data_IF_030230590146
#
_entry.id   IF_030230590146
#
_cell.length_a   1.000
_cell.length_b   1.000
_cell.length_c   1.000
_cell.angle_alpha   90.00
_cell.angle_beta   90.00
_cell.angle_gamma   90.00
#
_symmetry.space_group_name_H-M   'P 1'
#
loop_
_entity.id
_entity.type
_entity.pdbx_description
1 polymer ?
#
# COMPACT_ATOMS: atom_id res chain seq x y z
N UNK A 1 -11.26 -12.73 1.00
CA UNK A 1 -11.82 -11.64 -0.73
C UNK A 1 -10.68 -12.32 -2.19
N UNK A 2 -11.08 -12.74 -3.13
CA UNK A 2 -10.41 -13.27 -4.13
C UNK A 2 -10.94 -12.63 -5.30
N UNK A 3 -10.32 -12.29 -6.48
CA UNK A 3 -10.35 -11.51 -7.45
C UNK A 3 -10.51 -13.20 -8.32
N UNK A 4 -11.42 -12.98 -8.83
CA UNK A 4 -11.88 -14.05 -9.96
C UNK A 4 -11.94 -14.19 -11.06
N UNK A 5 -12.03 -12.13 -11.60
CA UNK A 5 -11.86 -12.13 -13.00
C UNK A 5 -11.58 -10.74 -13.18
N UNK A 6 -10.96 -10.52 -14.42
CA UNK A 6 -10.84 -8.92 -15.06
C UNK A 6 -10.87 -8.60 -16.14
N UNK A 7 -12.14 -7.86 -16.65
CA UNK A 7 -12.07 -6.86 -18.01
C UNK A 7 -11.58 -5.64 -17.91
N UNK A 8 -10.45 -5.68 -19.09
CA UNK A 8 -10.03 -3.91 -19.76
C UNK A 8 -10.55 -3.80 -20.44
N UNK A 9 -10.87 -2.80 -20.60
CA UNK A 9 -10.90 -1.81 -22.30
C UNK A 9 -10.66 -0.85 -22.26
N UNK A 10 -9.75 -0.37 -23.39
CA UNK A 10 -9.26 0.55 -23.53
C UNK A 10 -8.35 1.28 -22.31
N UNK A 11 -7.54 0.36 -21.64
CA UNK A 11 -6.79 0.43 -20.75
C UNK A 11 -5.20 0.21 -20.76
N UNK A 12 -4.06 1.28 -20.88
CA UNK A 12 -2.76 0.99 -21.10
C UNK A 12 -2.35 0.52 -22.40
N UNK A 13 -2.26 -0.91 -22.66
CA UNK A 13 -2.00 -1.72 -24.11
C UNK A 13 -2.82 -2.48 -23.95
N UNK A 14 -4.18 -2.67 -23.21
CA UNK A 14 -5.21 -3.18 -23.68
C UNK A 14 -6.19 -2.47 -24.40
N UNK A 15 -6.80 -3.09 -25.57
CA UNK A 15 -8.00 -3.03 -25.78
C UNK A 15 -8.96 -2.91 -25.69
N UNK A 16 -9.15 -4.52 -25.74
CA UNK A 16 -9.92 -5.25 -24.84
C UNK A 16 -9.48 -6.75 -24.64
N UNK A 17 -9.30 -6.98 -23.12
CA UNK A 17 -8.77 -8.05 -22.67
C UNK A 17 -10.00 -8.76 -21.68
N UNK A 18 -9.65 -9.74 -21.76
CA UNK A 18 -10.62 -10.58 -20.03
C UNK A 18 -9.60 -11.94 -19.57
N UNK A 19 -9.39 -11.49 -18.19
CA UNK A 19 -8.55 -12.89 -17.61
C UNK A 19 -9.41 -13.26 -16.14
N UNK A 20 -9.16 -14.56 -16.00
CA UNK A 20 -9.77 -15.49 -14.88
C UNK A 20 -8.77 -15.55 -14.42
N UNK A 21 -8.97 -15.32 -12.91
CA UNK A 21 -7.99 -15.73 -11.76
C UNK A 21 -8.69 -17.18 -10.85
N UNK A 22 -7.24 -17.52 -10.72
CA UNK A 22 -7.66 -18.70 -9.32
C UNK A 22 -7.70 -18.16 -7.81
N UNK A 23 -8.18 -19.03 -7.45
CA UNK A 23 -8.65 -17.93 -5.30
C UNK A 23 -7.05 -18.49 -5.13
N UNK A 24 -5.79 -19.24 -5.61
CA UNK A 24 -4.57 -19.30 -4.75
C UNK A 24 -3.41 -18.69 -5.77
N UNK A 25 -2.41 -19.05 -5.69
CA UNK A 25 -1.20 -18.21 -6.72
C UNK A 25 -1.30 -18.34 -8.28
N UNK A 26 -1.35 -17.08 -8.60
CA UNK A 26 -1.53 -16.93 -10.28
C UNK A 26 -0.61 -16.49 -10.26
N UNK A 27 0.56 -16.50 -11.77
CA UNK A 27 1.10 -16.81 -12.26
C UNK A 27 1.14 -16.42 -13.92
N UNK A 28 1.26 -15.02 -13.74
CA UNK A 28 1.28 -14.37 -15.34
C UNK A 28 2.70 -14.40 -15.65
N UNK A 29 3.18 -14.82 -16.73
CA UNK A 29 4.18 -14.92 -17.61
C UNK A 29 3.70 -14.77 -19.05
N UNK A 30 4.65 -13.89 -19.16
CA UNK A 30 5.08 -12.91 -20.42
C UNK A 30 6.25 -12.29 -20.64
N UNK A 31 6.59 -11.82 -21.95
CA UNK A 31 7.89 -11.32 -21.97
C UNK A 31 7.95 -9.72 -21.79
N UNK A 32 8.87 -8.79 -21.62
CA UNK A 32 9.07 -7.78 -21.34
C UNK A 32 7.76 -6.74 -22.11
N UNK A 33 7.42 -5.69 -21.48
CA UNK A 33 6.35 -5.05 -22.29
C UNK A 33 5.39 -6.16 -22.92
N UNK A 34 4.85 -6.73 -22.43
CA UNK A 34 3.46 -7.66 -23.04
C UNK A 34 2.01 -7.18 -22.05
N UNK A 35 2.20 -5.99 -21.19
CA UNK A 35 1.69 -5.63 -20.32
C UNK A 35 1.67 -5.92 -19.34
N UNK A 36 1.85 -7.01 -18.28
CA UNK A 36 2.21 -7.94 -17.15
C UNK A 36 1.28 -6.85 -16.14
N UNK A 37 2.47 -5.48 -15.70
CA UNK A 37 2.18 -4.68 -14.72
C UNK A 37 0.64 -3.76 -15.02
N UNK A 38 0.51 -3.42 -16.55
CA UNK A 38 -0.74 -3.07 -16.70
C UNK A 38 -1.90 -3.88 -16.23
N UNK A 39 -1.73 -4.81 -16.23
CA UNK A 39 -2.45 -6.02 -15.93
C UNK A 39 -2.47 -5.69 -14.30
N UNK A 40 -1.57 -6.01 -13.27
CA UNK A 40 -1.88 -5.66 -11.97
C UNK A 40 -2.24 -4.29 -11.51
N UNK A 41 -1.73 -3.32 -12.83
CA UNK A 41 -2.30 -1.98 -12.23
C UNK A 41 -3.87 -1.71 -12.14
N UNK A 42 -4.64 -2.25 -12.95
CA UNK A 42 -5.97 -2.25 -13.23
C UNK A 42 -6.94 -2.69 -12.60
N UNK A 43 -6.22 -4.17 -11.95
CA UNK A 43 -6.86 -4.56 -10.96
C UNK A 43 -6.52 -3.91 -9.66
N UNK A 44 -5.48 -3.28 -9.32
CA UNK A 44 -5.12 -1.95 -8.16
C UNK A 44 -6.61 -0.81 -8.11
N UNK A 45 -6.60 -0.54 -9.67
CA UNK A 45 -7.25 0.51 -9.99
C UNK A 45 -8.13 0.61 -9.64
N UNK A 46 -9.21 -0.93 -10.08
CA UNK A 46 -10.83 -0.76 -9.64
C UNK A 46 -10.62 -1.16 -8.40
N UNK A 47 -10.22 -1.70 -7.23
CA UNK A 47 -9.99 -1.64 -6.00
C UNK A 47 -9.55 -0.38 -4.80
N UNK A 48 -8.94 0.32 -5.61
CA UNK A 48 -8.64 1.79 -5.08
C UNK A 48 -8.48 2.88 -5.39
N UNK A 49 -9.52 2.89 -7.14
CA UNK A 49 -9.72 3.82 -7.47
C UNK A 49 -8.46 5.21 -7.95
N UNK A 50 -7.24 4.67 -8.07
CA UNK A 50 -6.54 5.33 -8.03
C UNK A 50 -5.07 4.49 -8.72
N UNK A 51 -4.15 5.20 -9.70
CA UNK A 51 -2.83 4.22 -10.08
C UNK A 51 -2.01 4.18 -8.75
N UNK A 52 -1.40 3.01 -8.97
CA UNK A 52 0.55 3.08 -7.87
C UNK A 52 1.29 4.09 -8.53
N UNK A 53 1.25 4.01 -10.22
CA UNK A 53 2.49 4.42 -10.94
C UNK A 53 2.22 6.02 -11.26
N UNK A 54 1.06 6.12 -12.04
CA UNK A 54 0.82 7.98 -12.06
C UNK A 54 -0.64 8.77 -10.88
N UNK A 55 -0.78 9.84 -10.81
CA UNK A 55 -1.56 10.33 -10.24
C UNK A 55 -2.22 11.23 -11.66
N UNK A 56 -1.97 10.70 -12.73
CA UNK A 56 -3.32 11.22 -14.13
C UNK A 56 -3.65 10.05 -14.65
N UNK A 57 -4.76 10.20 -14.05
CA UNK A 57 -5.74 8.79 -15.28
C UNK A 57 -6.14 9.09 -16.58
N UNK A 58 -5.89 9.92 -16.85
CA UNK A 58 -5.71 9.92 -18.70
C UNK A 58 -4.32 9.59 -18.87
N UNK A 59 -3.51 8.98 -18.25
CA UNK A 59 -2.43 8.07 -18.73
C UNK A 59 -2.76 6.90 -18.64
N UNK A 60 -3.88 6.13 -18.04
CA UNK A 60 -4.39 5.22 -17.87
C UNK A 60 -4.96 4.63 -19.01
N UNK A 61 -5.79 5.54 -20.00
CA UNK A 61 -6.42 5.52 -21.39
C UNK A 61 -5.20 4.88 -22.37
N UNK A 62 -5.56 3.88 -23.07
CA UNK A 62 -4.80 3.99 -24.51
C UNK A 62 -5.04 4.30 -25.24
N UNK A 63 -4.00 4.49 -25.78
CA UNK A 63 -3.33 5.98 -26.98
C UNK A 63 -4.33 5.57 -28.07
N UNK A 64 -4.59 7.10 -28.15
CA UNK A 64 -5.74 7.30 -29.06
C UNK A 64 -7.17 7.16 -28.36
N UNK A 65 -7.40 6.53 -27.93
CA UNK A 65 -8.68 6.37 -27.18
C UNK A 65 -9.70 7.57 -26.19
N UNK A 66 -10.61 7.47 -26.45
CA UNK A 66 -11.11 8.68 -25.37
C UNK A 66 -11.57 8.21 -23.69
N UNK A 67 -11.73 7.13 -23.60
CA UNK A 67 -12.21 6.57 -22.53
C UNK A 67 -11.36 4.94 -21.97
N UNK A 68 -11.22 4.74 -20.74
CA UNK A 68 -11.32 3.08 -20.21
C UNK A 68 -11.59 2.92 -19.19
N UNK A 69 -11.94 1.88 -19.05
CA UNK A 69 -13.06 0.99 -17.99
C UNK A 69 -12.14 -0.12 -17.60
N UNK A 70 -12.13 -0.52 -16.52
CA UNK A 70 -12.14 -1.83 -16.00
C UNK A 70 -13.02 -2.40 -15.29
N UNK A 71 -13.48 -3.68 -15.23
CA UNK A 71 -14.65 -4.49 -14.27
C UNK A 71 -13.76 -5.48 -13.97
N UNK A 72 -13.80 -5.38 -12.60
CA UNK A 72 -13.06 -6.40 -11.60
C UNK A 72 -14.43 -7.14 -11.31
N UNK A 73 -14.02 -8.35 -11.36
CA UNK A 73 -15.15 -9.81 -10.37
C UNK A 73 -14.49 -10.64 -9.19
N UNK A 74 -15.05 -10.26 -8.14
CA UNK A 74 -14.63 -10.83 -6.72
C UNK A 74 -15.42 -11.40 -5.90
N UNK A 75 -15.20 -12.36 -5.34
CA UNK A 75 -15.50 -13.16 -4.84
C UNK A 75 -15.08 -13.47 -3.09
N UNK A 76 -16.10 -12.82 -2.39
CA UNK A 76 -15.84 -12.49 -0.84
C UNK A 76 -16.61 -13.62 -0.10
N UNK A 77 -16.21 -14.05 1.22
CA UNK A 77 -16.92 -15.54 1.90
C UNK A 77 -18.42 -14.96 2.44
N UNK A 78 -18.48 -13.36 2.79
CA UNK A 78 -19.51 -13.19 3.31
C UNK A 78 -20.35 -12.61 2.15
N UNK A 79 -20.60 -12.10 1.50
CA UNK A 79 -21.46 -11.59 0.25
C UNK A 79 -21.15 -12.00 -1.13
N UNK A 80 -20.20 -12.95 -1.57
CA UNK A 80 -20.62 -13.98 -2.84
C UNK A 80 -19.73 -13.27 -4.01
N UNK A 81 -20.60 -13.01 -5.17
CA UNK A 81 -20.05 -12.48 -6.19
C UNK A 81 -20.41 -11.49 -6.33
N UNK A 82 -19.25 -10.25 -6.47
CA UNK A 82 -19.57 -8.91 -6.28
C UNK A 82 -18.41 -8.23 -7.50
N UNK A 83 -18.78 -7.34 -8.41
CA UNK A 83 -18.71 -6.66 -9.25
C UNK A 83 -18.09 -5.09 -8.88
N UNK A 84 -16.99 -4.82 -9.18
CA UNK A 84 -16.48 -3.69 -9.47
C UNK A 84 -16.31 -2.86 -10.47
N UNK A 85 -16.66 -1.89 -10.95
CA UNK A 85 -16.95 -1.19 -12.29
C UNK A 85 -16.26 0.42 -12.02
N UNK A 86 -14.98 0.57 -12.74
CA UNK A 86 -13.93 1.49 -12.86
C UNK A 86 -14.30 2.10 -14.05
N UNK A 87 -14.84 3.25 -14.46
CA UNK A 87 -14.98 4.04 -16.26
C UNK A 87 -13.86 5.61 -16.16
N UNK A 88 -13.65 5.48 -16.97
CA UNK A 88 -12.62 6.78 -16.80
C UNK A 88 -12.74 7.85 -18.29
N UNK A 89 -12.87 9.08 -18.28
CA UNK A 89 -12.91 9.40 -19.41
C UNK A 89 -12.71 11.12 -19.21
N UNK A 90 -11.55 11.51 -19.75
CA UNK A 90 -11.20 13.22 -19.77
C UNK A 90 -12.38 13.84 -19.55
N UNK A 91 -13.71 14.29 -20.54
CA UNK A 91 -14.78 14.98 -20.58
C UNK A 91 -15.66 14.85 -19.61
N UNK A 92 -16.19 13.57 -18.45
CA UNK A 92 -17.07 13.08 -17.45
C UNK A 92 -16.22 12.54 -16.18
N UNK A 93 -14.94 13.07 -16.52
CA UNK A 93 -14.15 11.90 -14.78
C UNK A 93 -14.22 10.83 -14.59
N UNK A 94 -14.15 10.31 -13.76
CA UNK A 94 -14.11 9.16 -13.19
C UNK A 94 -15.45 8.97 -12.28
N UNK A 95 -15.86 7.27 -12.67
CA UNK A 95 -16.36 6.78 -12.28
C UNK A 95 -16.93 5.48 -11.41
N UNK A 96 -17.12 5.41 -10.86
CA UNK A 96 -16.85 4.12 -9.80
C UNK A 96 -18.16 3.04 -8.94
N UNK A 97 -18.61 2.10 -9.30
CA UNK A 97 -19.28 1.21 -9.15
C UNK A 97 -19.27 0.40 -8.60
N UNK A 98 -19.58 -0.18 -7.48
CA UNK A 98 -19.68 -1.28 -6.72
C UNK A 98 -21.38 -2.23 -6.38
N UNK A 99 -21.06 -3.50 -7.44
CA UNK A 99 -22.34 -4.27 -7.71
C UNK A 99 -23.24 -3.21 -8.16
N UNK A 100 -23.30 -2.24 -9.41
CA UNK A 100 -23.96 -1.37 -9.57
C UNK A 100 -24.30 0.00 -9.38
N UNK A 101 -24.31 -0.35 -7.73
CA UNK A 101 -24.38 0.98 -6.80
C UNK A 101 -23.08 2.30 -7.44
N UNK A 102 -23.26 3.07 -7.16
CA UNK A 102 -21.93 4.53 -7.02
C UNK A 102 -21.49 4.50 -5.97
N UNK A 103 -20.05 4.94 -5.93
CA UNK A 103 -19.40 5.17 -4.71
C UNK A 103 -19.04 6.23 -4.90
N UNK A 104 -20.07 7.03 -3.79
CA UNK A 104 -19.60 8.34 -3.34
C UNK A 104 -18.02 9.15 -3.24
N UNK A 105 -17.29 8.08 -2.79
CA UNK A 105 -15.99 8.43 -2.03
C UNK A 105 -14.93 7.41 -2.36
N UNK A 106 -13.14 7.74 -2.80
CA UNK A 106 -12.55 6.70 -2.64
C UNK A 106 -11.96 5.75 -0.99
N UNK A 107 -12.46 6.62 -0.56
CA UNK A 107 -12.08 6.14 1.47
C UNK A 107 -13.13 4.68 1.24
N UNK A 108 -14.45 5.38 0.53
CA UNK A 108 -15.59 4.15 1.22
C UNK A 108 -15.05 3.16 0.23
N UNK A 109 -14.38 3.04 -0.86
CA UNK A 109 -13.93 2.50 -2.09
C UNK A 109 -13.17 1.31 -1.15
N UNK A 110 -11.96 1.82 -0.60
CA UNK A 110 -10.64 1.67 0.52
C UNK A 110 -11.33 0.71 1.31
N UNK A 111 -12.29 1.33 2.06
CA UNK A 111 -12.73 0.69 3.45
C UNK A 111 -13.60 -0.97 3.14
N UNK A 112 -13.96 -0.91 1.61
CA UNK A 112 -14.53 -2.27 1.25
C UNK A 112 -13.45 -3.25 0.80
N UNK A 113 -12.31 -2.64 0.40
CA UNK A 113 -11.63 -3.72 0.21
C UNK A 113 -9.95 -4.42 0.69
N UNK A 114 -9.36 -4.89 0.96
CA UNK A 114 -7.53 -4.88 1.60
C UNK A 114 -7.23 -5.77 0.27
N UNK A 115 -6.47 -4.66 -0.53
CA UNK A 115 -5.25 -5.15 -1.09
C UNK A 115 -4.11 -4.39 -1.10
N UNK A 116 -2.95 -5.55 -1.47
CA UNK A 116 -1.34 -5.22 -1.47
C UNK A 116 -1.39 -5.45 -2.76
N UNK A 117 -0.03 -4.26 -3.07
CA UNK A 117 1.03 -4.04 -4.22
C UNK A 117 2.45 -4.22 -3.95
N UNK A 118 3.22 -5.13 -4.45
CA UNK A 118 4.64 -4.83 -4.77
C UNK A 118 4.56 -4.27 -6.24
N UNK A 119 5.53 -2.96 -6.25
CA UNK A 119 5.60 -2.63 -7.77
C UNK A 119 7.20 -2.08 -7.47
N UNK A 120 8.08 -2.20 -8.09
CA UNK A 120 9.71 -1.50 -8.50
C UNK A 120 9.26 0.14 -7.66
N UNK A 121 8.30 0.51 -7.97
CA UNK A 121 8.47 2.10 -7.18
C UNK A 121 8.11 1.74 -5.35
N UNK A 122 7.66 0.27 -5.30
CA UNK A 122 7.52 1.03 -3.38
C UNK A 122 8.88 -0.05 -2.45
N UNK A 123 10.28 0.03 -3.03
CA UNK A 123 11.39 0.70 -2.74
C UNK A 123 11.46 1.81 -1.91
N UNK A 124 10.60 2.81 -2.66
CA UNK A 124 10.85 4.26 -2.32
C UNK A 124 9.94 4.22 -0.58
N UNK A 125 9.34 3.43 -0.51
CA UNK A 125 9.17 3.04 1.00
C UNK A 125 10.12 3.06 1.99
N UNK A 126 10.82 2.37 1.65
CA UNK A 126 12.53 2.39 2.27
C UNK A 126 12.95 3.58 2.08
N UNK A 127 13.73 3.77 0.79
CA UNK A 127 15.20 4.22 -0.38
C UNK A 127 14.34 6.35 0.24
N UNK A 128 12.62 6.52 0.11
CA UNK A 128 12.13 7.47 -0.32
C UNK A 128 12.01 8.61 1.22
N UNK A 129 10.76 9.68 1.16
CA UNK A 129 10.89 10.77 1.81
C UNK A 129 10.28 10.28 3.20
N UNK A 130 10.43 10.60 4.19
CA UNK A 130 9.34 10.49 5.41
C UNK A 130 7.40 10.60 4.87
N UNK A 131 7.47 11.78 4.25
CA UNK A 131 5.89 11.84 4.06
C UNK A 131 5.40 10.49 3.08
N UNK A 132 6.31 9.88 2.39
CA UNK A 132 5.88 8.72 1.18
C UNK A 132 5.69 7.35 2.50
N UNK A 133 6.17 7.50 3.66
CA UNK A 133 6.15 6.15 4.51
C UNK A 133 4.85 6.30 5.41
N UNK A 134 4.41 7.94 5.90
CA UNK A 134 3.52 8.15 6.16
C UNK A 134 2.19 8.18 5.40
N UNK A 135 2.33 8.40 4.49
CA UNK A 135 1.28 7.97 3.41
C UNK A 135 1.01 7.01 3.06
N UNK A 136 1.84 5.84 3.03
CA UNK A 136 1.19 4.87 2.86
C UNK A 136 0.78 4.30 4.12
N UNK A 137 1.05 4.35 5.30
CA UNK A 137 0.72 3.79 6.75
C UNK A 137 -0.48 4.97 7.09
N UNK A 138 -1.20 5.70 6.90
CA UNK A 138 -1.89 6.36 6.96
C UNK A 138 -3.30 5.84 6.25
N UNK A 139 -3.01 4.77 5.13
CA UNK A 139 -3.91 4.88 3.89
C UNK A 139 -3.79 3.27 4.37
N UNK A 140 -2.96 2.44 4.87
CA UNK A 140 -3.24 0.79 5.86
C UNK A 140 -4.37 1.01 6.99
N UNK A 141 -3.97 2.74 7.40
CA UNK A 141 -4.47 2.51 9.18
C UNK A 141 -6.00 2.76 9.12
N UNK A 142 -6.29 3.16 7.82
CA UNK A 142 -7.55 4.57 7.21
C UNK A 142 -8.44 2.98 6.95
N UNK A 143 -7.84 2.39 5.86
CA UNK A 143 -8.75 0.88 6.07
C UNK A 143 -8.55 0.60 6.48
N UNK A 144 -8.51 -0.09 8.16
CA UNK A 144 -8.54 -1.18 8.74
C UNK A 144 -9.15 -0.01 10.15
N UNK A 145 -9.13 1.15 10.28
CA UNK A 145 -9.85 2.16 11.67
C UNK A 145 -10.26 3.09 11.00
N UNK A 146 -11.63 3.15 10.99
CA UNK A 146 -12.77 4.10 10.47
C UNK A 146 -12.37 5.44 11.13
N UNK A 147 -11.59 5.48 12.47
CA UNK A 147 -11.71 6.41 13.96
C UNK A 147 -10.05 6.86 13.42
N UNK A 148 -9.15 6.06 13.09
CA UNK A 148 -8.07 6.93 12.37
C UNK A 148 -8.36 7.28 11.35
N UNK A 149 -8.94 6.89 10.20
CA UNK A 149 -9.50 7.51 9.28
C UNK A 149 -9.76 9.36 10.04
N UNK A 150 -11.15 9.36 10.54
CA UNK A 150 -11.41 10.15 10.90
C UNK A 150 -10.34 11.27 11.78
N UNK A 151 -9.38 10.56 12.48
CA UNK A 151 -8.28 11.75 13.11
C UNK A 151 -7.53 11.76 12.42
N UNK A 152 -7.28 11.13 11.16
CA UNK A 152 -6.12 11.67 10.10
C UNK A 152 -6.81 12.90 9.59
N UNK A 153 -8.21 12.86 9.25
CA UNK A 153 -8.52 14.18 8.15
C UNK A 153 -9.06 15.39 8.91
N UNK A 154 -9.00 15.19 10.54
CA UNK A 154 -8.99 16.25 11.12
C UNK A 154 -7.87 16.43 11.45
N UNK A 155 -6.85 16.24 11.90
CA UNK A 155 -5.65 16.75 11.58
C UNK A 155 -5.27 17.83 10.79
N UNK A 156 -5.09 16.85 9.09
CA UNK A 156 -4.93 17.72 8.26
C UNK A 156 -5.93 19.02 8.02
N UNK A 157 -6.74 18.89 8.96
CA UNK A 157 -8.23 20.27 8.69
C UNK A 157 -7.47 21.24 9.72
N UNK A 158 -7.10 20.96 10.64
CA UNK A 158 -6.53 21.39 12.24
C UNK A 158 -5.35 22.32 11.24
N UNK A 159 -4.49 21.16 10.83
CA UNK A 159 -3.39 21.87 10.70
C UNK A 159 -3.12 22.69 9.38
N UNK A 160 -4.33 22.88 8.72
CA UNK A 160 -4.24 24.07 7.15
C UNK A 160 -4.50 25.28 8.23
N UNK A 161 -5.50 25.33 8.89
CA UNK A 161 -6.32 26.05 9.36
C UNK A 161 -5.14 26.83 10.60
N UNK A 162 -4.40 26.00 11.40
CA UNK A 162 -3.34 26.66 12.49
C UNK A 162 -2.02 27.36 11.51
N UNK A 163 -1.73 26.53 10.33
CA UNK A 163 -0.52 27.13 9.77
C UNK A 163 -0.98 28.11 8.79
N UNK A 164 -2.30 28.85 8.61
CA UNK A 164 -2.98 29.65 8.39
C UNK A 164 -2.68 31.05 9.25
N UNK A 165 -3.06 30.71 10.30
CA UNK A 165 -2.68 31.22 11.67
C UNK A 165 -1.30 31.70 11.92
N UNK A 166 -0.55 30.89 11.72
CA UNK A 166 1.53 30.88 12.46
C UNK A 166 1.71 32.10 10.92
N UNK A 167 0.82 31.74 9.66
CA UNK A 167 1.09 32.95 9.02
C UNK A 167 0.78 34.32 9.23
N UNK A 168 -0.53 34.42 9.40
CA UNK A 168 -1.10 35.64 9.88
C UNK A 168 -0.29 36.36 11.02
N UNK A 169 0.43 35.23 12.46
CA UNK A 169 0.67 36.08 13.27
C UNK A 169 2.02 36.94 12.64
N UNK A 170 2.74 36.12 12.13
CA UNK A 170 4.11 35.93 11.42
C UNK A 170 4.28 37.63 10.53
N UNK A 171 2.77 38.05 10.08
CA UNK A 171 3.00 39.17 9.32
C UNK A 171 2.46 39.63 10.11
N UNK A 172 2.25 39.97 11.65
CA UNK A 172 1.69 40.88 12.70
C UNK A 172 0.02 40.54 13.45
N UNK A 173 -0.37 39.89 13.03
CA UNK A 173 -1.62 39.39 13.77
C UNK A 173 -1.14 39.11 15.23
N UNK A 174 -2.30 39.15 16.37
CA UNK A 174 -1.85 38.86 17.68
C UNK A 174 -1.88 37.28 17.99
N UNK A 175 -0.54 36.83 18.54
CA UNK A 175 -0.79 35.37 19.10
C UNK A 175 -1.61 34.64 19.65
N UNK A 176 -2.32 35.23 20.01
CA UNK A 176 -3.54 34.71 21.10
C UNK A 176 -4.58 34.22 20.07
N UNK A 177 -4.73 34.24 18.84
CA UNK A 177 -5.55 33.89 17.93
C UNK A 177 -4.80 32.65 17.67
N UNK A 178 -4.09 31.73 17.97
CA UNK A 178 -3.08 30.99 17.50
C UNK A 178 -3.87 29.84 18.78
N UNK A 179 -4.26 30.41 20.08
CA UNK A 179 -4.58 29.37 21.27
C UNK A 179 -5.51 28.73 20.64
N UNK A 180 -7.14 28.79 20.32
CA UNK A 180 -7.87 27.61 20.26
C UNK A 180 -7.53 26.59 18.99
N UNK A 181 -6.35 26.58 18.15
CA UNK A 181 -6.50 26.02 17.14
C UNK A 181 -4.91 24.93 17.90
N UNK A 182 -4.07 25.76 18.64
CA UNK A 182 -3.15 24.76 19.47
C UNK A 182 -3.93 24.19 20.16
N UNK A 183 -5.02 24.27 20.90
CA UNK A 183 -6.20 23.64 21.69
C UNK A 183 -6.41 22.30 21.04
N UNK A 184 -7.26 22.69 19.54
CA UNK A 184 -7.87 21.44 18.88
C UNK A 184 -6.68 21.15 18.43
N UNK A 185 -5.39 21.54 17.72
CA UNK A 185 -4.09 20.16 17.26
C UNK A 185 -3.82 19.22 18.06
N UNK A 186 -3.99 19.78 19.62
CA UNK A 186 -3.42 18.90 20.58
C UNK A 186 -4.10 17.58 20.54
N UNK A 187 -5.58 17.76 20.86
CA UNK A 187 -6.35 16.96 20.74
C UNK A 187 -6.41 15.97 19.80
N UNK A 188 -6.15 16.40 18.63
CA UNK A 188 -6.09 15.61 17.44
C UNK A 188 -5.01 14.89 17.30
N UNK A 189 -3.81 15.68 17.38
CA UNK A 189 -2.75 14.87 17.52
C UNK A 189 -2.36 13.83 18.68
N UNK A 190 -3.36 13.97 19.86
CA UNK A 190 -2.69 12.73 20.90
C UNK A 190 -3.41 11.27 19.90
N UNK A 191 -4.85 11.60 19.42
CA UNK A 191 -5.63 10.77 19.24
C UNK A 191 -4.73 10.19 18.00
N UNK A 192 -4.76 10.95 17.12
CA UNK A 192 -3.79 10.12 15.91
C UNK A 192 -2.32 9.83 16.45
N UNK A 193 -1.90 10.45 17.41
CA UNK A 193 -0.43 9.46 17.63
C UNK A 193 -0.40 8.58 18.89
N UNK A 194 -1.80 8.17 19.42
CA UNK A 194 -1.53 7.03 20.12
C UNK A 194 -2.18 5.73 19.13
N UNK A 195 -3.06 6.16 18.11
CA UNK A 195 -3.65 4.95 17.26
C UNK A 195 -1.93 4.19 16.66
N UNK A 196 -1.88 5.35 15.70
CA UNK A 196 -0.49 4.92 14.97
C UNK A 196 0.45 4.32 15.73
N UNK A 197 0.61 4.68 17.02
CA UNK A 197 1.96 4.40 17.64
C UNK A 197 1.63 3.17 17.96
N UNK A 198 0.11 2.71 18.51
CA UNK A 198 -0.49 1.04 18.55
C UNK A 198 -0.45 0.28 17.83
N UNK A 199 -0.65 0.88 16.32
CA UNK A 199 -0.66 0.18 15.03
C UNK A 199 0.62 -0.45 14.73
N UNK A 200 1.63 0.86 14.93
CA UNK A 200 3.22 0.55 14.05
C UNK A 200 3.88 -0.86 15.22
N UNK A 201 3.03 -0.19 16.50
CA UNK A 201 3.51 -1.91 17.82
C UNK A 201 3.05 -3.27 17.01
N UNK A 202 2.11 -3.19 16.51
CA UNK A 202 1.54 -4.75 15.95
C UNK A 202 1.97 -5.04 15.05
N UNK A 203 2.48 -4.07 13.91
CA UNK A 203 2.83 -3.96 12.33
C UNK A 203 4.27 -4.60 12.57
N UNK A 204 4.77 -3.89 13.78
CA UNK A 204 6.83 -4.71 13.98
C UNK A 204 6.39 -5.73 14.21
N UNK A 205 5.73 -6.08 15.23
CA UNK A 205 6.11 -7.77 15.75
C UNK A 205 5.84 -8.59 14.11
N UNK A 206 4.54 -8.84 13.31
CA UNK A 206 4.35 -9.07 12.30
C UNK A 206 5.64 -8.78 11.33
N UNK A 207 6.05 -7.21 10.75
CA UNK A 207 7.06 -7.35 10.04
C UNK A 207 8.39 -8.14 10.34
N UNK A 208 8.66 -8.40 11.71
CA UNK A 208 10.09 -8.58 11.79
C UNK A 208 10.00 -10.40 11.88
N UNK A 209 8.76 -11.27 12.59
CA UNK A 209 8.41 -12.67 11.82
C UNK A 209 8.35 -13.23 10.28
N UNK A 210 8.25 -11.95 9.55
CA UNK A 210 7.84 -12.21 7.82
C UNK A 210 9.38 -11.85 7.38
N UNK A 211 10.14 -10.73 7.96
CA UNK A 211 11.62 -10.95 7.42
C UNK A 211 12.07 -11.86 7.69
N UNK A 212 11.83 -12.45 8.66
CA UNK A 212 13.17 -13.48 9.31
C UNK A 212 12.65 -14.87 8.59
N UNK A 213 11.20 -14.46 7.99
CA UNK A 213 10.97 -16.19 7.48
C UNK A 213 11.68 -15.99 5.65
N UNK A 214 12.05 -14.54 4.89
CA UNK A 214 12.09 -14.45 4.17
C UNK A 214 14.01 -14.05 4.37
N UNK A 215 14.55 -14.41 5.04
CA UNK A 215 15.80 -14.30 5.44
C UNK A 215 17.07 -15.06 5.22
N UNK A 216 17.45 -15.72 4.24
CA UNK A 216 17.88 -17.30 4.42
C UNK A 216 19.28 -17.21 5.37
N UNK A 217 19.88 -16.41 5.30
CA UNK A 217 21.26 -15.80 5.70
C UNK A 217 20.72 -15.60 7.66
N UNK A 218 19.71 -15.09 8.08
CA UNK A 218 19.31 -14.80 9.66
C UNK A 218 19.16 -13.77 9.25
N UNK A 219 18.94 -12.45 8.52
CA UNK A 219 18.93 -11.24 9.16
C UNK A 219 17.35 -10.91 9.53
N UNK A 220 18.01 -9.78 10.30
CA UNK A 220 16.70 -9.85 11.15
C UNK A 220 16.42 -8.16 11.00
N UNK A 221 15.33 -7.78 10.71
CA UNK A 221 14.33 -6.57 9.80
C UNK A 221 13.89 -6.21 11.27
N UNK A 222 13.24 -4.90 11.60
CA UNK A 222 12.63 -4.82 12.94
C UNK A 222 12.06 -2.84 12.07
N UNK A 223 10.79 -2.87 12.26
CA UNK A 223 10.18 -1.73 12.12
C UNK A 223 10.06 -0.75 13.23
N UNK A 224 10.04 0.53 13.35
CA UNK A 224 10.55 1.31 14.18
C UNK A 224 9.91 2.92 13.69
N UNK A 225 8.52 3.13 14.48
CA UNK A 225 8.06 4.72 14.44
C UNK A 225 8.95 6.02 15.58
N UNK A 226 9.09 6.58 14.42
CA UNK A 226 10.04 7.61 15.16
C UNK A 226 9.03 8.93 15.12
N UNK A 227 8.33 9.06 16.36
CA UNK A 227 7.07 9.84 16.44
C UNK A 227 7.42 11.14 17.26
N UNK A 228 7.04 12.21 16.92
CA UNK A 228 7.33 13.80 17.04
C UNK A 228 7.12 14.03 19.17
N UNK A 229 5.90 13.03 19.14
CA UNK A 229 5.27 12.95 20.53
C UNK A 229 5.57 12.46 21.62
N UNK A 230 6.97 11.04 20.99
CA UNK A 230 7.22 10.11 22.40
C UNK A 230 8.27 10.91 23.32
N UNK A 231 9.19 11.91 23.11
CA UNK A 231 9.46 13.04 23.79
C UNK A 231 8.76 13.70 25.26
N UNK A 232 7.34 13.58 24.33
CA UNK A 232 6.49 14.45 25.13
C UNK A 232 5.31 13.80 25.89
N UNK A 233 4.77 12.70 25.15
CA UNK A 233 4.12 12.02 25.66
C UNK A 233 2.46 12.08 24.85
N UNK A 234 1.35 11.17 24.76
CA UNK A 234 0.21 11.72 23.81
C UNK A 234 -0.58 12.28 24.96
N UNK A 235 -0.24 13.21 25.64
CA UNK A 235 -1.56 14.28 26.60
C UNK A 235 -1.90 14.80 26.55
N UNK A 236 -3.16 15.21 25.99
CA UNK A 236 -3.64 16.57 25.41
C UNK A 236 -2.95 17.89 26.20
N UNK A 237 -2.65 17.90 27.69
CA UNK A 237 -2.05 18.83 28.14
C UNK A 237 -0.62 19.70 27.66
N UNK A 238 0.35 18.24 27.76
CA UNK A 238 1.40 18.17 27.67
C UNK A 238 2.04 18.71 26.38
N UNK A 239 0.90 18.16 25.20
CA UNK A 239 0.99 18.65 23.77
C UNK A 239 0.82 20.11 24.00
N UNK A 240 -0.03 20.45 24.26
CA UNK A 240 -0.61 21.96 24.41
C UNK A 240 0.05 22.84 24.85
N UNK A 241 1.22 22.84 26.15
CA UNK A 241 2.41 22.94 26.68
C UNK A 241 3.38 23.02 25.51
N UNK A 242 3.99 21.93 24.84
CA UNK A 242 4.65 21.85 24.06
C UNK A 242 4.51 22.82 22.90
N UNK A 243 3.56 22.46 22.17
CA UNK A 243 3.34 23.19 21.55
C UNK A 243 3.64 25.12 21.52
N UNK A 244 3.37 25.58 22.97
CA UNK A 244 3.32 26.65 23.15
C UNK A 244 4.51 27.45 23.33
N UNK A 245 5.57 26.40 24.17
CA UNK A 245 6.79 26.71 23.55
C UNK A 245 7.56 26.61 22.77
N UNK A 246 7.25 26.10 21.71
CA UNK A 246 7.52 26.14 20.30
C UNK A 246 6.91 26.91 19.98
N UNK A 247 6.01 27.60 19.94
CA UNK A 247 5.03 29.02 19.20
C UNK A 247 6.46 30.13 18.64
N UNK A 248 7.27 30.55 19.20
CA UNK A 248 8.34 31.73 18.46
C UNK A 248 8.89 31.01 17.23
N UNK A 249 9.65 29.56 17.00
CA UNK A 249 9.81 29.22 16.06
C UNK A 249 9.29 28.54 15.10
N UNK A 250 8.10 28.50 15.20
CA UNK A 250 6.62 28.31 14.26
C UNK A 250 6.24 29.17 13.37
N UNK A 251 5.59 30.56 14.25
CA UNK A 251 5.89 32.01 13.79
C UNK A 251 6.59 32.49 13.13
N UNK A 252 8.28 32.44 13.70
CA UNK A 252 9.08 32.69 12.45
C UNK A 252 9.34 31.74 11.10
N UNK A 253 9.09 31.28 10.86
CA UNK A 253 8.62 29.97 9.83
C UNK A 253 7.42 30.12 9.06
N UNK A 254 6.16 30.62 9.33
CA UNK A 254 4.84 30.40 9.80
C UNK A 254 3.97 28.81 9.16
N UNK A 255 4.54 28.13 9.91
CA UNK A 255 4.58 26.39 9.63
C UNK A 255 4.67 25.87 10.65
N UNK A 256 3.46 24.83 11.28
CA UNK A 256 3.53 23.53 12.46
C UNK A 256 4.46 22.81 11.87
N UNK A 257 5.98 22.67 13.22
CA UNK A 257 7.05 21.83 13.51
C UNK A 257 6.65 20.83 14.30
N UNK A 258 5.96 20.32 14.32
CA UNK A 258 6.02 19.45 16.13
C UNK A 258 4.46 18.82 15.96
N UNK A 259 4.71 17.68 15.71
CA UNK A 259 3.16 16.75 15.52
C UNK A 259 3.43 15.47 14.68
N UNK A 260 2.46 15.03 14.16
CA UNK A 260 2.14 13.57 13.92
C UNK A 260 2.43 13.57 12.77
N UNK A 261 2.22 14.96 12.17
CA UNK A 261 2.39 15.08 10.39
C UNK A 261 4.17 14.92 10.11
N UNK A 262 4.95 15.01 11.05
CA UNK A 262 6.40 14.73 11.26
C UNK A 262 6.77 13.51 11.74
N UNK A 263 6.23 12.90 11.83
CA UNK A 263 6.65 11.19 12.28
C UNK A 263 7.10 10.64 10.95
N UNK A 264 7.90 9.56 11.46
CA UNK A 264 8.99 8.61 10.33
C UNK A 264 8.18 6.98 10.70
N UNK A 265 8.65 6.49 9.61
CA UNK A 265 8.90 5.32 9.97
C UNK A 265 10.21 4.93 9.58
N UNK A 266 11.09 3.86 10.08
CA UNK A 266 12.32 3.31 10.19
C UNK A 266 12.46 1.95 9.75
N UNK A 267 13.45 1.37 8.67
CA UNK A 267 13.78 -0.08 8.66
C UNK A 267 14.78 0.00 8.84
N UNK A 268 14.59 -1.43 10.36
CA UNK A 268 15.92 -1.13 10.74
C UNK A 268 16.62 -2.94 10.59
N UNK A 269 17.76 -3.04 10.27
CA UNK A 269 18.87 -3.66 10.64
C UNK A 269 19.01 -4.04 11.48
N UNK A 270 18.76 -5.39 12.74
CA UNK A 270 19.01 -5.65 13.76
C UNK A 270 20.18 -6.73 13.80
N UNK A 271 21.53 -6.08 13.65
CA UNK A 271 22.50 -7.31 13.93
C UNK A 271 22.57 -8.52 15.27
N UNK A 272 22.94 -9.84 14.66
CA UNK A 272 23.03 -10.26 15.66
C UNK A 272 23.58 -10.25 17.19
N UNK A 273 22.54 -10.52 17.99
CA UNK A 273 23.08 -10.68 19.57
C UNK A 273 24.01 -11.69 19.52
N UNK A 274 25.11 -10.75 20.16
CA UNK A 274 26.57 -11.43 20.87
C UNK A 274 26.38 -12.32 21.75
N UNK A 275 26.09 -13.49 21.22
CA UNK A 275 25.92 -14.49 22.03
C UNK A 275 25.05 -15.71 21.67
N UNK A 276 24.35 -16.02 20.90
CA UNK A 276 23.40 -17.25 20.67
C UNK A 276 23.59 -17.58 19.21
N UNK A 277 24.66 -18.62 18.97
CA UNK A 277 24.84 -19.44 17.90
C UNK A 277 23.46 -20.19 18.13
N UNK A 278 22.29 -20.55 17.69
CA UNK A 278 21.58 -21.50 17.11
C UNK A 278 21.14 -21.64 15.33
N UNK A 279 21.58 -22.38 14.82
CA UNK A 279 21.02 -23.06 13.78
C UNK A 279 19.97 -23.87 13.92
N UNK A 280 18.27 -23.12 14.04
CA UNK A 280 16.86 -23.82 13.59
C UNK A 280 16.47 -22.77 12.55
N UNK A 281 16.16 -23.74 11.51
CA UNK A 281 15.53 -23.09 10.44
C UNK A 281 13.84 -22.60 11.13
N UNK A 282 13.06 -21.89 10.94
CA UNK A 282 12.31 -21.30 11.93
C UNK A 282 11.32 -21.60 11.46
N UNK A 283 10.54 -22.32 12.43
CA UNK A 283 9.49 -23.13 11.52
C UNK A 283 7.91 -21.85 11.04
N UNK A 284 7.04 -22.35 10.14
CA UNK A 284 6.28 -21.55 9.47
C UNK A 284 5.58 -21.20 10.75
N UNK A 285 5.02 -19.76 11.33
CA UNK A 285 4.11 -20.14 12.39
C UNK A 285 2.73 -20.19 11.92
N UNK A 286 2.33 -21.13 13.01
CA UNK A 286 0.70 -21.20 12.91
C UNK A 286 0.20 -20.41 13.56
N UNK A 287 -1.27 -20.05 13.63
CA UNK A 287 -1.86 -18.93 14.04
C UNK A 287 -2.29 -19.41 15.42
N UNK A 288 -2.01 -19.11 17.00
CA UNK A 288 -3.29 -19.76 17.52
C UNK A 288 -3.08 -18.03 18.13
N UNK A 289 -4.45 -17.78 18.21
CA UNK A 289 -4.95 -16.45 18.87
C UNK A 289 -4.54 -16.17 20.25
N UNK A 290 -4.19 -15.31 20.70
CA UNK A 290 -3.12 -15.06 22.39
C UNK A 290 -2.41 -13.42 21.99
N UNK A 291 -3.08 -12.36 22.27
CA UNK A 291 -2.46 -10.77 22.35
C UNK A 291 -2.17 -11.11 23.34
N UNK A 292 -0.62 -11.19 23.78
CA UNK A 292 -0.07 -10.26 24.67
C UNK A 292 0.99 -8.86 24.29
N UNK A 293 -0.14 -8.00 24.69
CA UNK A 293 0.54 -6.99 24.69
C UNK A 293 1.39 -6.33 25.70
N UNK A 294 2.89 -6.09 25.73
CA UNK A 294 3.30 -5.79 26.57
C UNK A 294 4.62 -4.78 25.03
N UNK A 295 5.12 -3.59 26.53
CA UNK A 295 5.92 -2.56 25.20
C UNK A 295 7.10 -3.81 25.47
N UNK A 296 7.52 -3.55 23.23
CA UNK A 296 8.72 -3.95 22.85
C UNK A 296 9.44 -2.92 23.38
N UNK A 297 10.49 -3.68 24.54
CA UNK A 297 11.88 -2.68 24.40
C UNK A 297 12.74 -2.88 23.20
N UNK A 298 12.73 -1.87 22.54
CA UNK A 298 13.76 -1.99 20.93
C UNK A 298 15.38 -1.98 20.99
N UNK A 299 16.11 -2.43 20.80
CA UNK A 299 17.51 -2.56 20.86
C UNK A 299 17.97 -1.26 20.08
N UNK A 300 18.77 -0.72 21.23
CA UNK A 300 19.37 0.74 20.83
C UNK A 300 20.65 -0.08 20.13
N UNK A 301 20.15 0.79 18.43
CA UNK A 301 21.64 0.25 17.39
C UNK A 301 21.43 -0.63 16.47
N UNK A 302 19.95 -0.59 15.92
CA UNK A 302 20.22 -0.83 14.55
C UNK A 302 20.33 0.00 13.07
N UNK A 303 20.97 -0.65 12.56
CA UNK A 303 21.16 -0.28 10.89
C UNK A 303 19.93 0.49 9.98
N UNK A 304 20.11 1.35 9.70
CA UNK A 304 19.09 2.17 9.49
C UNK A 304 19.04 1.68 7.43
N UNK A 305 18.60 0.53 6.94
CA UNK A 305 18.19 0.36 5.83
C UNK A 305 18.41 1.00 4.37
N UNK A 306 17.85 2.27 4.94
CA UNK A 306 17.96 3.59 3.85
C UNK A 306 19.00 3.62 3.22
N UNK A 307 19.64 3.85 4.37
CA UNK A 307 21.50 4.53 4.05
C UNK A 307 22.47 3.00 3.73
N UNK A 308 22.57 1.98 4.89
CA UNK A 308 22.68 0.83 4.51
C UNK A 308 22.70 -0.70 3.74
N UNK A 309 21.46 -0.64 3.70
CA UNK A 309 20.74 -1.60 3.37
C UNK A 309 21.14 -1.78 1.55
N UNK A 310 21.48 -2.95 1.55
CA UNK A 310 21.40 -4.03 0.04
C UNK A 310 20.22 -3.80 -0.61
N UNK A 311 20.07 -3.76 -1.88
CA UNK A 311 19.00 -3.34 -2.63
C UNK A 311 18.07 -4.54 -2.50
N UNK A 312 18.54 -5.87 -2.33
CA UNK A 312 18.07 -7.02 -1.73
C UNK A 312 17.62 -6.74 -0.15
N UNK A 313 18.20 -6.65 0.78
CA UNK A 313 17.91 -6.25 2.30
C UNK A 313 16.26 -5.34 1.77
N UNK A 314 16.67 -4.65 1.17
CA UNK A 314 15.40 -3.45 0.81
C UNK A 314 14.10 -4.03 0.51
N UNK A 315 14.21 -4.84 -0.52
CA UNK A 315 13.07 -5.69 -0.97
C UNK A 315 12.83 -6.28 0.08
N UNK A 316 13.48 -7.59 0.40
CA UNK A 316 12.98 -8.28 1.11
C UNK A 316 12.27 -7.40 2.63
N UNK A 317 12.69 -6.13 2.53
CA UNK A 317 12.36 -5.27 3.67
C UNK A 317 10.54 -5.38 3.43
N UNK A 318 10.62 -4.40 2.23
CA UNK A 318 9.29 -4.31 1.32
C UNK A 318 8.26 -5.17 1.53
N UNK A 319 8.50 -6.60 0.98
CA UNK A 319 7.67 -7.81 0.92
C UNK A 319 7.35 -7.88 2.36
N UNK A 320 7.89 -8.21 3.69
CA UNK A 320 8.06 -8.35 5.00
C UNK A 320 7.12 -7.44 5.46
N UNK A 321 7.04 -6.28 4.79
CA UNK A 321 5.78 -4.70 5.42
C UNK A 321 4.47 -5.54 4.38
N UNK A 322 4.88 -5.47 2.99
CA UNK A 322 3.26 -5.97 2.66
C UNK A 322 2.44 -7.34 3.45
N UNK A 323 3.45 -8.11 3.28
CA UNK A 323 2.79 -9.67 3.88
C UNK A 323 2.75 -9.47 5.54
N UNK A 324 3.10 -8.66 6.04
CA UNK A 324 2.59 -8.20 8.06
C UNK A 324 1.24 -7.64 7.83
N UNK A 325 0.97 -6.71 6.94
CA UNK A 325 0.50 -5.81 6.55
C UNK A 325 -1.04 -6.52 6.12
N UNK A 326 -0.89 -7.61 5.26
CA UNK A 326 -1.69 -8.84 4.67
C UNK A 326 -2.34 -9.40 6.33
N UNK A 327 -1.29 -9.93 6.67
CA UNK A 327 -1.28 -10.92 7.96
C UNK A 327 -2.50 -9.75 9.06
N UNK A 328 -1.66 -8.69 9.28
CA UNK A 328 -2.87 -8.07 10.32
C UNK A 328 -4.14 -7.61 10.11
N UNK A 329 -4.20 -7.31 8.54
CA UNK A 329 -5.77 -6.97 8.11
C UNK A 329 -6.30 -8.33 8.21
N UNK A 330 -5.65 -9.26 7.95
CA UNK A 330 -6.99 -11.01 8.00
C UNK A 330 -7.19 -10.89 9.21
N UNK A 331 -6.28 -10.60 10.38
CA UNK A 331 -6.84 -10.84 11.60
C UNK A 331 -7.69 -10.22 11.93
N UNK A 332 -7.42 -8.54 11.38
CA UNK A 332 -9.12 -7.70 12.29
C UNK A 332 -10.17 -7.57 10.79
N UNK A 333 -10.21 -8.07 10.11
CA UNK A 333 -10.98 -8.05 8.49
C UNK A 333 -11.61 -9.82 8.85
N UNK A 334 -11.05 -10.77 9.52
CA UNK A 334 -11.53 -12.25 9.12
C UNK A 334 -11.62 -12.47 7.46
N UNK A 335 -10.95 -11.42 6.94
CA UNK A 335 -10.62 -12.00 5.11
C UNK A 335 -9.30 -11.79 4.33
N UNK A 336 -8.33 -12.61 4.09
CA UNK A 336 -7.21 -12.47 3.54
C UNK A 336 -7.19 -11.34 2.16
N UNK A 337 -7.27 -10.13 1.73
CA UNK A 337 -6.85 -9.51 0.70
C UNK A 337 -5.95 -10.04 -0.30
N UNK A 338 -5.95 -9.81 -1.86
CA UNK A 338 -5.12 -9.99 -2.70
C UNK A 338 -4.12 -9.29 -2.57
N UNK A 339 -3.06 -10.23 -3.15
CA UNK A 339 -1.26 -9.78 -2.93
C UNK A 339 -0.90 -9.37 -4.73
N UNK A 340 -0.99 -8.51 -4.56
CA UNK A 340 -0.05 -8.03 -6.13
C UNK A 340 1.52 -7.92 -6.47
N UNK A 341 2.33 -8.97 -7.13
CA UNK A 341 3.80 -9.12 -7.03
C UNK A 341 3.91 -8.82 -8.49
N UNK A 342 5.01 -7.44 -8.50
CA UNK A 342 5.03 -7.33 -10.20
C UNK A 342 6.64 -7.78 -10.16
N UNK A 343 7.07 -8.21 -11.01
CA UNK A 343 8.46 -8.57 -11.41
C UNK A 343 9.23 -8.77 -10.27
N UNK A 344 8.55 -9.32 -8.96
CA UNK A 344 9.19 -9.54 -8.17
C UNK A 344 10.23 -10.28 -7.85
N UNK A 345 10.24 -11.88 -8.45
CA UNK A 345 10.94 -13.19 -8.97
C UNK A 345 12.36 -12.64 -9.56
N UNK A 346 12.45 -11.43 -10.63
CA UNK A 346 13.98 -11.58 -11.34
C UNK A 346 14.44 -10.73 -10.45
N UNK A 347 14.68 -10.39 -9.59
CA UNK A 347 15.23 -9.11 -7.94
C UNK A 347 15.76 -9.73 -7.11
N UNK A 348 14.71 -11.06 -6.43
CA UNK A 348 15.10 -12.00 -5.50
C UNK A 348 16.48 -13.19 -5.91
N UNK A 349 17.10 -13.13 -4.99
CA UNK A 349 18.12 -14.91 -5.38
C UNK A 349 17.04 -16.21 -4.95
N UNK A 350 17.46 -16.83 -5.73
CA UNK A 350 16.97 -18.78 -5.26
C UNK A 350 16.25 -19.00 -3.90
N UNK A 351 17.38 -19.05 -3.27
CA UNK A 351 16.94 -19.12 -2.20
C UNK A 351 15.81 -18.14 -1.16
N UNK A 352 15.61 -16.63 -1.22
CA UNK A 352 14.28 -16.10 -1.37
C UNK A 352 13.20 -16.02 -2.05
N UNK A 353 13.66 -16.48 -3.17
CA UNK A 353 12.13 -16.92 -4.38
C UNK A 353 11.55 -18.27 -3.53
N UNK A 354 12.27 -18.99 -3.37
CA UNK A 354 11.51 -20.19 -2.79
C UNK A 354 10.97 -20.14 -1.34
N UNK A 355 11.48 -19.61 -0.49
CA UNK A 355 10.88 -18.69 0.87
C UNK A 355 9.94 -17.96 0.70
N UNK A 356 9.81 -17.03 -0.51
CA UNK A 356 8.61 -16.31 -0.71
C UNK A 356 6.96 -17.07 -1.23
N UNK A 357 7.34 -18.19 -2.01
CA UNK A 357 6.62 -18.70 -2.87
C UNK A 357 6.03 -19.49 -1.75
N UNK A 358 6.43 -20.40 -0.51
CA UNK A 358 6.01 -21.11 0.07
C UNK A 358 4.93 -20.00 1.19
N UNK A 359 5.27 -18.99 1.32
CA UNK A 359 4.52 -18.41 2.20
C UNK A 359 3.12 -17.53 1.77
N UNK A 360 3.38 -17.35 0.46
CA UNK A 360 2.21 -17.32 -0.48
C UNK A 360 0.82 -18.09 -0.93
N UNK A 361 1.88 -19.37 -0.65
CA UNK A 361 0.60 -20.35 -0.67
C UNK A 361 -0.09 -20.42 1.11
N UNK A 362 0.30 -19.89 1.52
CA UNK A 362 -0.80 -19.61 2.91
C UNK A 362 -1.48 -18.43 3.52
N UNK A 363 -1.14 -17.51 2.74
CA UNK A 363 -1.37 -16.46 2.97
C UNK A 363 -2.72 -15.20 1.56
N UNK A 364 -3.37 -16.30 1.37
CA UNK A 364 -4.46 -16.39 0.54
C UNK A 364 -4.56 -15.97 -1.03
N UNK A 365 -4.75 -15.03 -1.41
CA UNK A 365 -4.55 -15.12 -2.96
C UNK A 365 -3.34 -14.12 -3.75
N UNK A 366 -2.46 -14.80 -3.98
CA UNK A 366 -1.41 -14.03 -4.87
C UNK A 366 -1.25 -14.05 -6.57
N UNK A 367 -0.87 -12.96 -6.77
CA UNK A 367 -0.87 -12.83 -8.79
C UNK A 367 0.22 -12.08 -8.78
N UNK A 368 1.32 -12.56 -8.83
CA UNK A 368 2.77 -12.71 -9.63
C UNK A 368 3.33 -12.75 -11.28
N UNK A 369 3.18 -11.60 -11.28
CA UNK A 369 4.15 -11.20 -12.64
C UNK A 369 5.66 -11.75 -13.22
N UNK A 370 5.82 -12.37 -13.62
CA UNK A 370 7.53 -12.75 -14.71
C UNK A 370 7.42 -12.67 -15.68
N UNK A 371 8.86 -13.16 -16.25
CA UNK A 371 9.27 -12.47 -17.27
C UNK A 371 9.60 -14.76 -17.63
N UNK A 372 9.36 -14.90 -16.61
CA UNK A 372 10.36 -16.22 -16.61
C UNK A 372 9.51 -17.95 -16.13
N UNK A 373 8.91 -18.82 -16.37
CA UNK A 373 8.61 -19.30 -15.68
C UNK A 373 9.69 -20.43 -14.76
N UNK A 374 11.00 -20.67 -15.14
CA UNK A 374 11.78 -21.69 -14.66
C UNK A 374 12.00 -21.14 -12.95
N UNK A 375 11.53 -19.45 -12.39
CA UNK A 375 11.63 -19.48 -11.19
C UNK A 375 10.80 -20.11 -10.12
N UNK A 376 9.64 -20.99 -10.53
CA UNK A 376 9.34 -21.68 -10.31
C UNK A 376 9.47 -23.41 -10.87
N UNK A 377 8.79 -23.99 -9.33
CA UNK A 377 9.22 -25.67 -9.73
C UNK A 377 7.98 -26.18 -10.43
N UNK A 378 7.73 -27.32 -10.79
CA UNK A 378 6.70 -27.90 -11.99
C UNK A 378 5.61 -28.52 -10.54
N UNK A 379 5.95 -28.69 -8.79
CA UNK A 379 5.03 -28.72 -8.70
C UNK A 379 4.67 -27.54 -8.13
N UNK A 380 4.92 -26.29 -7.57
CA UNK A 380 4.45 -25.12 -7.85
C UNK A 380 3.73 -24.10 -8.65
N UNK A 381 4.18 -24.93 -10.27
CA UNK A 381 3.63 -24.59 -11.14
C UNK A 381 2.34 -25.25 -11.03
N UNK A 382 2.49 -26.50 -11.09
CA UNK A 382 1.08 -27.28 -10.96
C UNK A 382 -0.29 -27.30 -10.12
N UNK A 383 0.28 -26.36 -8.82
CA UNK A 383 -0.59 -25.94 -7.84
C UNK A 383 -1.39 -24.38 -8.20
N UNK A 384 -0.79 -23.77 -9.41
CA UNK A 384 -1.16 -22.42 -9.83
C UNK A 384 -1.63 -22.51 -11.00
N UNK A 385 -2.46 -21.32 -10.70
CA UNK A 385 -3.28 -20.76 -12.27
C UNK A 385 -2.19 -19.85 -13.05
N UNK A 386 -1.96 -20.67 -14.15
CA UNK A 386 -0.44 -19.61 -15.16
C UNK A 386 -1.62 -19.28 -15.86
N UNK A 387 -1.41 -18.18 -16.40
CA UNK A 387 -1.54 -17.15 -17.53
C UNK A 387 -0.93 -16.64 -18.40
N UNK A 388 -0.66 -17.07 -19.21
CA UNK A 388 0.10 -16.50 -20.43
C UNK A 388 0.03 -15.38 -21.07
N UNK A 389 0.72 -13.97 -21.50
CA UNK A 389 0.59 -13.06 -22.33
C UNK A 389 1.62 -13.13 -23.52
N UNK A 390 0.86 -12.51 -24.44
CA UNK A 390 -0.21 -11.59 -24.96
C UNK A 390 -1.53 -12.16 -24.33
N UNK A 391 -2.23 -11.33 -24.03
CA UNK A 391 -3.77 -12.46 -24.09
C UNK A 391 -4.34 -11.97 -25.65
N UNK A 392 -5.53 -12.77 -25.94
CA UNK A 392 -6.20 -11.87 -27.11
C UNK A 392 -6.72 -10.72 -27.04
N UNK A 393 -6.55 -9.80 -27.77
CA UNK A 393 -7.17 -8.77 -27.57
C UNK A 393 -6.13 -7.69 -27.63
N UNK A 394 -5.31 -8.19 -26.32
CA UNK A 394 -3.96 -7.15 -26.14
C UNK A 394 -2.28 -6.52 -27.23
N UNK A 395 -2.31 -6.05 -27.47
CA UNK A 395 -1.46 -5.06 -28.30
C UNK A 395 -0.02 -5.98 -28.07
N UNK A 396 0.56 -6.50 -29.25
CA UNK A 396 1.83 -7.27 -29.07
C UNK A 396 3.39 -6.29 -28.71
N UNK A 397 3.59 -6.19 -27.99
CA UNK A 397 4.95 -4.96 -27.11
C UNK A 397 5.95 -5.53 -28.36
N UNK A 398 5.62 -4.34 -29.70
CA UNK A 398 7.30 -4.02 -30.56
C UNK A 398 6.86 -3.45 -32.01
N UNK A 399 5.88 -3.50 -32.24
CA UNK A 399 5.31 -2.97 -33.79
C UNK A 399 4.89 -0.99 -33.44
N UNK A 400 5.66 -0.54 -34.36
CA UNK A 400 5.60 0.89 -34.33
C UNK A 400 4.44 0.90 -34.60
N UNK A 401 3.89 2.25 -33.83
CA UNK A 401 2.22 2.55 -33.83
C UNK A 401 1.01 1.63 -34.02
N UNK A 402 0.52 1.32 -32.90
CA UNK A 402 -0.68 0.25 -32.62
C UNK A 402 -1.48 0.92 -33.89
N UNK A 403 -2.00 -0.52 -34.99
CA UNK A 403 -3.24 -0.31 -35.62
C UNK A 403 -4.14 0.53 -34.68
N UNK A 404 -4.79 2.02 -35.64
CA UNK A 404 -5.97 2.62 -35.03
C UNK A 404 -6.72 1.12 -35.29
N UNK A 405 -7.68 1.12 -33.87
CA UNK A 405 -9.03 0.21 -33.68
C UNK A 405 -9.51 0.66 -35.45
N UNK A 406 -9.78 -0.53 -36.21
CA UNK A 406 -9.86 -0.24 -37.71
C UNK A 406 -11.52 0.38 -37.73
N UNK A 407 -12.50 0.68 -36.85
CA UNK A 407 -13.46 0.96 -36.86
C UNK A 407 -13.63 2.53 -36.73
N UNK A 408 -13.67 3.68 -36.93
CA UNK A 408 -14.56 5.42 -36.39
C UNK A 408 -14.93 4.64 -34.82
N UNK A 409 -14.60 4.92 -33.70
CA UNK A 409 -15.27 4.74 -32.25
C UNK A 409 -17.16 5.15 -32.60
N UNK A 410 -18.12 4.65 -32.08
CA UNK A 410 -19.43 4.54 -31.92
C UNK A 410 -18.80 5.78 -30.91
N UNK A 411 -20.23 7.00 -31.32
CA UNK A 411 -19.89 8.20 -30.03
C UNK A 411 -19.59 7.70 -28.61
N UNK A 412 -18.82 8.12 -28.05
CA UNK A 412 -18.48 7.30 -26.37
C UNK A 412 -20.06 7.24 -26.20
N UNK A 413 -20.45 6.07 -25.49
CA UNK A 413 -22.02 5.80 -24.61
C UNK A 413 -21.62 6.15 -23.34
N UNK A 414 -22.67 7.36 -22.76
CA UNK A 414 -23.41 8.09 -21.89
C UNK A 414 -22.58 6.60 -20.48
N UNK A 415 -21.47 7.08 -19.93
CA UNK A 415 -21.10 6.18 -18.79
C UNK A 415 -22.83 5.99 -18.07
N UNK A 416 -23.46 5.99 -18.07
CA UNK A 416 -24.79 5.67 -17.60
C UNK A 416 -24.91 4.35 -18.25
N UNK A 417 -24.56 4.12 -19.60
CA UNK A 417 -24.90 2.97 -20.22
C UNK A 417 -23.78 1.62 -20.51
N UNK A 418 -22.77 1.71 -19.70
CA UNK A 418 -21.62 1.18 -19.21
C UNK A 418 -22.23 0.51 -18.09
#
# INVERSE_FOLDING_TARGET
MVVSGLRLVNFRSYCDATVRFGPGLNIVVGANATGKTNLLEAAWFALRGSSPRTRRDEKLITWGERFSRVELQLDTPDAGEQQVDVGFAPSQGKRLRWDGLEIASLDDLRGRSQVFIFVPESLLLVKGSPARRRAHLDAFAAALDPQYAAAARDLQGVLRQRNAQLAAVKNGASAVALDPWDAQFARVAAELGHRRRDLVAELAQGFSEMAAALAPAGERFNLQLVAQLDGVGYDEAALLDELKSRRPGEVSRGLSLFGPHRDDLKFLEIGPEKGTASAAAPAIPTVTSGLVCGPVDLPKGGRDLRLFGSQGEQRAAVLALLLAEQRLAAARTGHHGPLFLDDVMSELDDARRRLLVRMLGTTGQAIITTTNRHYFSDEELARATVIELPLDGSLAAGEAAPPLCDEAPPAPPELDAL
#
